data_IF_842173670935
#
_entry.id   IF_842173670935
#
_cell.length_a   1.000
_cell.length_b   1.000
_cell.length_c   1.000
_cell.angle_alpha   90.00
_cell.angle_beta   90.00
_cell.angle_gamma   90.00
#
_symmetry.space_group_name_H-M   'P 1'
#
loop_
_entity.id
_entity.type
_entity.pdbx_description
1 polymer ?
#
# COMPACT_ATOMS: atom_id res chain seq x y z
N UNK A 1 -6.38 -3.05 5.37
CA UNK A 1 -6.52 -1.73 4.40
C UNK A 1 -5.72 -0.57 5.31
N UNK A 2 -5.31 0.20 5.02
CA UNK A 2 -4.89 1.41 5.87
C UNK A 2 -5.64 2.35 6.20
N UNK A 3 -6.28 3.18 5.17
CA UNK A 3 -7.09 3.98 6.12
C UNK A 3 -8.31 4.00 5.17
N UNK A 4 -9.60 4.22 5.20
CA UNK A 4 -10.92 4.75 4.01
C UNK A 4 -9.55 5.51 2.99
N UNK A 5 -10.04 4.65 1.18
CA UNK A 5 -9.58 4.97 0.62
C UNK A 5 -8.19 4.85 -0.04
N UNK A 6 -7.24 4.83 1.17
CA UNK A 6 -5.68 4.07 1.26
C UNK A 6 -5.49 3.04 1.42
N UNK A 7 -4.84 2.30 0.22
CA UNK A 7 -4.52 1.10 0.05
C UNK A 7 -2.69 0.70 -0.22
N UNK A 8 -2.02 0.14 0.57
CA UNK A 8 -0.75 -0.82 0.43
C UNK A 8 -0.57 -2.03 0.22
N UNK A 9 0.37 -2.08 -0.99
CA UNK A 9 0.92 -3.59 -1.63
C UNK A 9 2.42 -3.78 -1.18
N UNK A 10 2.63 -4.44 -0.39
CA UNK A 10 4.45 -5.03 -0.39
C UNK A 10 4.62 -5.33 -1.71
N UNK A 11 5.79 -4.90 -1.97
CA UNK A 11 6.45 -5.47 -3.08
C UNK A 11 8.08 -5.65 -3.22
N UNK A 12 8.45 -6.96 -3.57
CA UNK A 12 9.67 -7.28 -3.33
C UNK A 12 10.68 -6.42 -4.13
N UNK A 13 10.54 -5.59 -5.04
CA UNK A 13 11.80 -4.98 -5.17
C UNK A 13 10.73 -3.70 -6.30
N UNK A 14 11.54 -2.76 -6.74
CA UNK A 14 11.21 -1.38 -7.27
C UNK A 14 10.48 -1.78 -8.70
N UNK A 15 10.79 -3.09 -9.30
CA UNK A 15 10.31 -3.25 -10.57
C UNK A 15 9.08 -4.30 -10.30
N UNK A 16 8.81 -4.86 -9.54
CA UNK A 16 7.42 -5.22 -9.21
C UNK A 16 6.05 -4.37 -8.81
N UNK A 17 6.90 -3.56 -7.87
CA UNK A 17 5.94 -2.03 -7.84
C UNK A 17 5.52 -1.46 -8.71
N UNK A 18 6.50 -1.30 -10.24
CA UNK A 18 6.19 -0.59 -10.93
C UNK A 18 5.13 -1.44 -12.00
N UNK A 19 5.61 -2.48 -12.05
CA UNK A 19 4.58 -3.31 -12.62
C UNK A 19 3.15 -3.45 -12.18
N UNK A 20 3.38 -3.82 -10.82
CA UNK A 20 1.54 -3.36 -10.48
C UNK A 20 1.02 -2.10 -10.61
N UNK A 21 1.86 -1.03 -10.65
CA UNK A 21 1.09 0.16 -10.94
C UNK A 21 0.60 0.35 -12.49
N UNK A 22 1.34 -0.30 -13.51
CA UNK A 22 1.15 -0.73 -14.55
C UNK A 22 -0.37 -1.68 -14.97
N UNK A 23 -0.01 -2.72 -14.24
CA UNK A 23 -1.47 -3.41 -14.07
C UNK A 23 -2.90 -2.44 -13.74
N UNK A 24 -2.57 -1.81 -12.24
CA UNK A 24 -3.49 -0.98 -11.75
C UNK A 24 -4.23 -0.23 -12.90
N UNK A 25 -3.01 0.49 -13.86
CA UNK A 25 -3.54 1.45 -14.94
C UNK A 25 -4.68 0.84 -15.92
N UNK A 26 -4.57 -0.30 -15.99
CA UNK A 26 -5.74 -0.64 -16.84
C UNK A 26 -7.10 -1.06 -16.14
N UNK A 27 -7.27 -0.61 -15.30
CA UNK A 27 -8.56 -0.98 -14.19
C UNK A 27 -9.18 0.59 -13.76
N UNK A 28 -8.29 1.96 -14.12
CA UNK A 28 -8.84 2.85 -13.76
C UNK A 28 -10.34 3.24 -13.93
N UNK A 29 -10.85 4.02 -13.35
CA UNK A 29 -12.30 4.52 -13.82
C UNK A 29 -12.00 5.61 -14.31
N UNK A 30 -13.59 5.82 -15.26
CA UNK A 30 -13.49 7.03 -15.89
C UNK A 30 -13.31 8.22 -15.33
N UNK A 31 -13.69 8.39 -14.22
CA UNK A 31 -13.79 9.47 -13.10
C UNK A 31 -13.08 9.26 -12.03
N UNK A 32 -12.27 10.53 -11.25
CA UNK A 32 -12.04 10.70 -9.98
C UNK A 32 -10.62 11.13 -9.96
N UNK A 33 -10.15 10.19 -9.15
CA UNK A 33 -8.80 10.94 -8.33
C UNK A 33 -8.13 9.61 -7.76
N UNK A 34 -7.18 9.32 -8.55
CA UNK A 34 -5.89 7.58 -8.46
C UNK A 34 -4.74 8.78 -8.25
N UNK A 35 -4.29 8.19 -7.63
CA UNK A 35 -2.39 8.25 -7.32
C UNK A 35 -2.24 7.29 -6.64
N UNK A 36 -0.50 6.77 -6.99
CA UNK A 36 0.08 6.07 -6.49
C UNK A 36 1.36 6.54 -5.95
N UNK A 37 2.31 6.22 -5.02
CA UNK A 37 3.80 6.24 -4.84
C UNK A 37 4.60 5.00 -4.51
N UNK A 38 5.65 5.13 -4.48
CA UNK A 38 6.02 4.01 -3.98
C UNK A 38 7.33 4.81 -3.04
N UNK A 39 7.17 3.68 -2.04
CA UNK A 39 8.27 3.96 -0.62
C UNK A 39 8.67 2.54 -0.30
N UNK A 40 10.23 3.10 0.36
CA UNK A 40 10.46 1.64 0.87
C UNK A 40 9.91 1.46 2.89
N UNK A 41 10.26 0.14 2.72
CA UNK A 41 9.83 -0.33 3.84
C UNK A 41 9.91 0.44 5.03
N UNK A 42 11.67 1.32 5.40
CA UNK A 42 12.00 1.51 6.14
C UNK A 42 11.08 3.00 6.18
N UNK A 43 10.92 3.41 5.18
CA UNK A 43 9.90 4.93 4.80
C UNK A 43 8.42 4.66 5.62
N UNK A 44 7.82 3.68 5.38
CA UNK A 44 6.98 3.00 5.63
C UNK A 44 6.64 2.76 7.32
N UNK A 45 7.72 2.24 7.70
CA UNK A 45 8.01 1.96 9.46
C UNK A 45 8.14 3.07 10.26
N UNK A 46 8.62 4.24 9.41
CA UNK A 46 9.33 5.64 9.82
C UNK A 46 7.51 6.56 10.14
N UNK A 47 6.34 6.34 9.17
CA UNK A 47 5.43 6.90 9.39
C UNK A 47 4.90 7.13 10.77
N UNK A 48 4.73 8.40 11.07
CA UNK A 48 4.30 8.84 12.44
C UNK A 48 2.63 8.96 12.13
N UNK A 49 2.13 8.09 13.22
CA UNK A 49 0.36 8.43 13.34
C UNK A 49 0.37 9.52 14.23
N UNK A 50 -0.24 10.94 13.80
CA UNK A 50 -0.02 11.97 14.71
C UNK A 50 -1.86 12.08 15.14
N UNK A 51 -2.50 10.91 15.21
CA UNK A 51 -3.69 10.97 15.45
C UNK A 51 -4.23 9.65 15.20
N UNK A 52 -4.95 9.41 16.57
CA UNK A 52 -5.38 7.83 16.15
C UNK A 52 -4.53 6.65 16.86
N UNK A 53 -4.53 5.72 17.11
CA UNK A 53 -4.00 4.44 17.13
C UNK A 53 -3.66 4.01 15.94
N UNK A 54 -2.62 2.90 15.93
CA UNK A 54 -1.99 2.10 15.11
C UNK A 54 -3.00 0.97 14.82
N UNK A 55 -3.75 0.77 13.58
CA UNK A 55 -4.69 0.22 12.97
C UNK A 55 -4.11 -1.50 13.04
N UNK A 56 -4.39 -2.44 14.49
CA UNK A 56 -4.30 -3.42 14.84
C UNK A 56 -4.08 -4.54 13.76
N UNK A 57 -4.74 -4.47 12.61
CA UNK A 57 -4.42 -4.93 11.23
C UNK A 57 -3.09 -4.97 10.29
N UNK A 58 -2.84 -4.09 10.76
CA UNK A 58 -1.14 -4.01 9.93
C UNK A 58 -0.09 -4.60 10.41
N UNK A 59 -0.48 -4.45 12.22
CA UNK A 59 0.49 -5.69 12.70
C UNK A 59 0.70 -7.38 12.05
N UNK A 60 -0.88 -7.16 11.89
CA UNK A 60 -0.76 -9.06 10.84
C UNK A 60 0.14 -8.92 9.80
N UNK A 61 0.46 -8.23 8.60
CA UNK A 61 1.72 -8.02 8.08
C UNK A 61 2.83 -8.47 8.59
N UNK A 62 2.81 -9.01 9.91
CA UNK A 62 4.33 -9.33 10.43
C UNK A 62 4.61 -10.66 9.61
N UNK A 63 6.05 -11.10 8.94
CA UNK A 63 6.68 -11.79 8.64
C UNK A 63 5.81 -12.54 7.21
N UNK A 64 4.85 -12.52 6.79
CA UNK A 64 4.08 -13.20 5.32
C UNK A 64 3.45 -12.18 5.26
N UNK A 65 4.21 -11.07 4.05
CA UNK A 65 3.16 -9.98 3.35
C UNK A 65 2.59 -10.62 2.31
N UNK A 66 1.48 -11.49 2.30
CA UNK A 66 0.40 -11.84 0.86
C UNK A 66 -0.57 -11.82 1.84
N UNK A 67 -1.56 -11.21 1.34
CA UNK A 67 -3.32 -10.99 1.59
C UNK A 67 -3.46 -11.96 0.41
N UNK A 68 -3.51 -12.98 0.65
CA UNK A 68 -4.56 -13.55 0.05
C UNK A 68 -6.12 -13.19 -0.19
N UNK A 69 -6.94 -12.65 -0.85
CA UNK A 69 -8.09 -12.26 -1.07
C UNK A 69 -9.17 -13.41 -0.49
#
# INVERSE_FOLDING_TARGET
MMQYSIYVKSCLNKEQAEGTINLIKRFLPRDGHVRSIIITEKQFEKMKVLVGEEDRNLNILGENRTIEF
#
